data_IF_138902436379
#
_entry.id   IF_138902436379
#
_cell.length_a   1.000
_cell.length_b   1.000
_cell.length_c   1.000
_cell.angle_alpha   90.00
_cell.angle_beta   90.00
_cell.angle_gamma   90.00
#
_symmetry.space_group_name_H-M   'P 1'
#
loop_
_entity.id
_entity.type
_entity.pdbx_description
1 polymer ?
#
# COMPACT_ATOMS: atom_id res chain seq x y z
N UNK A 1 -3.10 3.27 23.37
CA UNK A 1 -4.10 2.73 22.48
C UNK A 1 -3.73 1.56 21.05
N UNK A 2 -4.55 1.08 21.36
CA UNK A 2 -4.20 -0.27 20.55
C UNK A 2 -4.51 0.51 18.85
N UNK A 3 -3.76 0.23 17.52
CA UNK A 3 -3.72 0.71 16.22
C UNK A 3 -5.09 0.29 15.57
N UNK A 4 -6.00 -0.19 15.77
CA UNK A 4 -7.50 -0.97 15.83
C UNK A 4 -8.33 0.54 16.17
N UNK A 5 -8.55 1.38 17.46
CA UNK A 5 -8.98 2.10 17.94
C UNK A 5 -8.35 2.83 16.93
N UNK A 6 -7.27 3.43 16.67
CA UNK A 6 -6.97 4.60 15.98
C UNK A 6 -7.50 4.84 14.92
N UNK A 7 -7.59 3.67 13.62
CA UNK A 7 -7.81 3.33 12.36
C UNK A 7 -9.27 3.61 12.45
N UNK A 8 -10.31 3.01 13.46
CA UNK A 8 -11.52 3.18 13.67
C UNK A 8 -11.93 5.10 13.71
N UNK A 9 -11.50 5.36 14.60
CA UNK A 9 -11.57 6.82 15.00
C UNK A 9 -11.28 7.47 14.07
N UNK A 10 -9.95 7.01 12.68
CA UNK A 10 -10.03 7.98 11.71
C UNK A 10 -10.76 7.49 10.50
N UNK A 11 -11.36 6.66 10.42
CA UNK A 11 -12.26 6.69 9.37
C UNK A 11 -14.14 6.24 9.43
N UNK A 12 -14.13 5.41 10.93
CA UNK A 12 -15.56 4.94 10.75
C UNK A 12 -16.21 5.86 11.96
N UNK A 13 -15.90 6.53 12.30
CA UNK A 13 -16.38 7.44 13.62
C UNK A 13 -17.48 8.25 13.00
N UNK A 14 -18.10 8.72 13.31
CA UNK A 14 -19.32 9.67 13.33
C UNK A 14 -18.92 11.29 13.87
N UNK A 15 -17.96 11.19 14.62
CA UNK A 15 -17.86 12.82 15.47
C UNK A 15 -16.46 13.16 14.14
N UNK A 16 -17.13 14.52 14.04
CA UNK A 16 -15.12 15.39 13.43
C UNK A 16 -14.61 15.89 14.37
N UNK A 17 -15.02 16.00 15.67
CA UNK A 17 -14.15 16.03 16.79
C UNK A 17 -13.27 15.17 17.11
N UNK A 18 -14.06 13.67 17.26
CA UNK A 18 -13.04 12.21 17.08
C UNK A 18 -11.96 12.31 16.34
N UNK A 19 -12.50 12.65 15.16
CA UNK A 19 -11.79 12.49 13.98
C UNK A 19 -10.09 13.21 13.97
N UNK A 20 -10.65 14.64 14.40
CA UNK A 20 -9.36 15.65 14.42
C UNK A 20 -8.42 15.68 15.58
N UNK A 21 -9.51 15.12 17.02
CA UNK A 21 -8.67 14.89 18.01
C UNK A 21 -7.88 13.25 18.00
N UNK A 22 -7.87 12.43 17.46
CA UNK A 22 -7.11 11.42 17.02
C UNK A 22 -6.17 11.75 15.83
N UNK A 23 -6.35 12.65 14.74
CA UNK A 23 -5.15 13.41 14.11
C UNK A 23 -4.30 13.95 14.95
N UNK A 24 -4.60 15.03 15.40
CA UNK A 24 -3.78 15.53 16.77
C UNK A 24 -3.00 15.14 17.71
N UNK A 25 -3.79 13.66 18.21
CA UNK A 25 -2.97 12.85 18.75
C UNK A 25 -1.82 12.15 18.97
N UNK A 26 -2.41 11.19 17.33
CA UNK A 26 -1.54 9.98 16.68
C UNK A 26 -0.49 10.39 15.80
N UNK A 27 -0.82 11.69 14.75
CA UNK A 27 0.50 12.24 13.93
C UNK A 27 0.92 13.54 14.37
N UNK A 28 2.33 13.49 14.02
CA UNK A 28 3.08 14.51 14.12
C UNK A 28 2.69 15.74 13.27
N UNK A 29 3.14 17.04 14.03
CA UNK A 29 2.79 17.97 13.53
C UNK A 29 3.19 18.10 11.61
N UNK A 30 4.35 17.67 11.77
CA UNK A 30 4.62 17.54 10.35
C UNK A 30 4.84 16.57 9.54
N UNK A 31 3.50 15.64 9.90
CA UNK A 31 3.58 13.94 9.07
C UNK A 31 3.02 14.12 7.80
N UNK A 32 3.47 13.24 7.00
CA UNK A 32 3.73 12.52 6.15
C UNK A 32 2.37 11.81 5.58
N UNK A 33 1.63 11.78 4.37
CA UNK A 33 0.52 11.11 3.97
C UNK A 33 0.70 10.90 2.43
N UNK A 34 0.78 9.32 1.77
CA UNK A 34 -0.07 9.74 0.43
C UNK A 34 -0.56 7.62 0.14
N UNK A 35 -1.69 8.39 -0.39
CA UNK A 35 -2.60 7.51 -1.03
C UNK A 35 -2.59 7.64 -3.01
N UNK A 36 -3.14 6.35 -3.62
CA UNK A 36 -2.84 6.54 -5.08
C UNK A 36 -3.79 7.61 -5.34
N UNK A 37 -4.30 8.27 -4.54
CA UNK A 37 -5.43 9.16 -5.56
C UNK A 37 -4.91 10.95 -4.89
N UNK A 38 -3.46 11.33 -3.54
CA UNK A 38 -3.63 12.20 -3.44
C UNK A 38 -2.21 11.87 -2.47
N UNK A 39 -1.33 13.47 -2.07
CA UNK A 39 -0.18 13.17 -1.16
C UNK A 39 -0.18 14.45 -0.09
N UNK A 40 0.70 14.05 0.70
CA UNK A 40 0.75 15.32 1.30
C UNK A 40 2.47 15.34 1.58
N UNK A 41 3.50 16.10 1.52
CA UNK A 41 4.53 16.20 1.96
C UNK A 41 4.79 16.58 3.62
N UNK A 42 5.61 16.21 4.17
CA UNK A 42 6.03 16.57 5.37
C UNK A 42 6.41 17.94 5.41
N UNK A 43 6.07 18.46 6.49
CA UNK A 43 6.22 19.81 6.26
C UNK A 43 5.22 21.14 7.24
N UNK A 44 5.49 22.18 7.40
CA UNK A 44 4.53 22.82 8.25
C UNK A 44 2.75 23.15 7.87
N UNK A 45 2.01 22.61 8.63
CA UNK A 45 0.49 22.46 8.73
C UNK A 45 0.54 20.84 7.95
N UNK A 46 1.36 20.06 8.03
CA UNK A 46 0.81 18.83 7.03
C UNK A 46 -0.32 18.05 7.58
N UNK A 47 -0.18 18.20 8.84
CA UNK A 47 -1.24 17.15 9.61
C UNK A 47 -2.71 18.19 9.69
N UNK A 48 -2.66 18.95 9.21
CA UNK A 48 -3.81 19.86 9.23
C UNK A 48 -4.25 19.25 7.40
N UNK A 49 -3.32 19.74 6.77
CA UNK A 49 -3.93 18.85 5.15
C UNK A 49 -4.45 17.59 5.43
N UNK A 50 -4.00 16.76 6.03
CA UNK A 50 -4.13 15.33 6.51
C UNK A 50 -5.43 15.07 7.20
N UNK A 51 -5.71 16.31 8.13
CA UNK A 51 -7.01 15.80 8.63
C UNK A 51 -7.84 16.35 7.23
N UNK A 52 -8.28 17.44 6.86
CA UNK A 52 -9.17 17.49 5.79
C UNK A 52 -8.82 16.86 4.31
N UNK A 53 -8.22 15.62 4.29
CA UNK A 53 -8.17 14.64 3.44
C UNK A 53 -9.22 13.39 4.20
N UNK A 54 -9.16 12.94 5.45
CA UNK A 54 -10.08 12.27 6.47
C UNK A 54 -11.47 12.82 6.55
N UNK A 55 -11.47 14.00 6.44
CA UNK A 55 -12.55 15.04 6.81
C UNK A 55 -13.56 14.40 5.15
N UNK A 56 -12.74 14.70 3.93
CA UNK A 56 -13.11 14.71 2.84
C UNK A 56 -13.74 13.52 2.98
N UNK A 57 -13.02 12.16 2.89
CA UNK A 57 -13.37 10.82 2.63
C UNK A 57 -14.63 10.84 3.59
N UNK A 58 -14.99 11.16 4.60
CA UNK A 58 -15.70 10.97 5.48
C UNK A 58 -17.03 11.69 4.59
N UNK A 59 -17.11 12.69 4.17
CA UNK A 59 -17.91 13.68 3.29
C UNK A 59 -18.70 12.80 1.90
N UNK A 60 -17.39 12.39 1.23
CA UNK A 60 -17.91 11.77 0.38
C UNK A 60 -18.04 9.50 0.13
N UNK A 61 -18.01 9.60 1.33
CA UNK A 61 -18.39 8.03 2.07
C UNK A 61 -19.03 8.37 3.27
N UNK A 62 -20.22 9.03 3.60
CA UNK A 62 -20.67 8.90 5.00
C UNK A 62 -20.72 7.57 5.58
N UNK A 63 -20.61 6.24 5.09
CA UNK A 63 -20.98 5.20 5.98
C UNK A 63 -19.73 4.40 5.07
N UNK A 64 -18.60 4.96 5.79
CA UNK A 64 -17.04 3.75 5.85
C UNK A 64 -17.19 3.35 6.89
N UNK A 65 -17.06 2.12 6.50
CA UNK A 65 -16.54 1.13 7.37
C UNK A 65 -15.32 -0.05 7.06
N UNK A 66 -14.49 -0.08 8.20
CA UNK A 66 -12.69 -0.20 7.98
C UNK A 66 -12.55 -1.37 8.84
N UNK A 67 -12.30 -2.62 8.76
CA UNK A 67 -11.75 -3.49 9.45
C UNK A 67 -10.59 -4.14 9.17
N UNK A 68 -9.77 -3.97 10.57
CA UNK A 68 -8.61 -4.32 10.62
C UNK A 68 -8.68 -5.90 10.52
N UNK A 69 -7.42 -6.57 9.82
CA UNK A 69 -6.86 -7.76 9.39
C UNK A 69 -5.84 -8.18 10.07
N UNK A 70 -4.60 -7.89 9.95
CA UNK A 70 -3.60 -8.45 10.42
C UNK A 70 -2.80 -6.62 11.14
N UNK A 71 -2.41 -7.19 11.89
CA UNK A 71 -0.64 -5.85 12.16
C UNK A 71 0.44 -6.14 12.19
N UNK A 72 1.66 -5.76 12.00
CA UNK A 72 2.96 -6.08 11.88
C UNK A 72 3.62 -5.04 12.66
N UNK A 73 4.24 -5.20 13.72
CA UNK A 73 4.69 -3.85 14.08
C UNK A 73 6.46 -4.42 14.30
N UNK A 74 7.49 -3.12 13.52
CA UNK A 74 8.90 -3.38 13.70
C UNK A 74 9.55 -2.28 14.51
N UNK A 75 9.86 -2.86 15.38
CA UNK A 75 10.45 -1.43 16.42
C UNK A 75 11.61 -1.23 15.91
N UNK A 76 12.75 -2.16 15.71
CA UNK A 76 13.87 -1.78 14.90
C UNK A 76 13.62 -0.76 14.03
N UNK A 77 12.78 -0.70 13.29
CA UNK A 77 12.67 0.11 11.97
C UNK A 77 12.11 1.63 11.77
N UNK A 78 10.82 1.27 13.75
CA UNK A 78 9.75 2.15 13.43
C UNK A 78 9.27 1.93 12.72
N UNK A 79 8.56 0.70 11.99
CA UNK A 79 7.27 0.74 10.91
C UNK A 79 6.36 0.25 11.74
N UNK A 80 5.27 -0.11 11.30
CA UNK A 80 3.80 -0.85 11.50
C UNK A 80 3.39 -0.55 9.97
N UNK A 81 2.89 -1.95 9.47
CA UNK A 81 2.05 -2.38 8.87
C UNK A 81 1.01 -2.89 9.03
N UNK A 82 -0.09 -2.22 8.47
CA UNK A 82 -1.45 -2.61 9.38
C UNK A 82 -2.51 -3.10 7.58
N UNK A 83 -2.91 -4.65 7.72
CA UNK A 83 -3.74 -4.84 6.55
C UNK A 83 -5.29 -4.30 7.08
N UNK A 84 -6.25 -3.82 6.14
CA UNK A 84 -7.19 -2.86 6.35
C UNK A 84 -8.06 -3.84 5.27
N UNK A 85 -9.61 -4.00 5.30
CA UNK A 85 -10.37 -3.72 4.23
C UNK A 85 -11.55 -2.67 4.56
N UNK A 86 -11.42 -2.21 3.56
CA UNK A 86 -12.44 -0.64 3.45
C UNK A 86 -13.55 -0.96 2.55
N UNK A 87 -14.94 -0.82 3.39
CA UNK A 87 -16.08 -0.70 2.57
C UNK A 87 -16.52 0.91 2.49
N UNK A 88 -15.93 1.50 1.34
CA UNK A 88 -15.75 3.16 0.71
C UNK A 88 -17.00 3.07 -0.21
N UNK A 89 -18.18 3.98 0.01
CA UNK A 89 -19.08 4.28 -0.78
C UNK A 89 -19.43 5.99 -1.39
N UNK A 90 -18.66 6.03 -2.70
CA UNK A 90 -19.02 7.56 -2.90
C UNK A 90 -20.73 7.75 -2.95
N UNK A 91 -21.04 8.76 -2.12
CA UNK A 91 -22.33 8.89 -1.84
C UNK A 91 -23.50 8.91 -3.15
N UNK A 92 -22.62 9.89 -3.82
CA UNK A 92 -23.24 10.07 -5.58
C UNK A 92 -23.22 8.89 -6.79
N UNK A 93 -22.54 7.62 -6.06
CA UNK A 93 -22.47 6.76 -6.91
C UNK A 93 -23.51 5.51 -7.22
N UNK A 94 -24.07 5.28 -8.45
CA UNK A 94 -25.26 4.30 -8.55
C UNK A 94 -24.66 2.59 -8.14
N UNK A 95 -23.59 2.71 -7.49
CA UNK A 95 -23.01 1.19 -7.61
C UNK A 95 -23.02 1.08 -6.18
N UNK A 96 -23.51 -0.29 -5.80
CA UNK A 96 -23.03 -0.85 -4.44
C UNK A 96 -21.24 -0.69 -4.28
N UNK A 97 -21.38 -0.10 -2.93
CA UNK A 97 -19.95 -0.59 -2.45
C UNK A 97 -19.24 -1.97 -2.70
N UNK A 98 -17.96 -1.98 -3.52
CA UNK A 98 -17.22 -3.27 -3.15
C UNK A 98 -15.90 -3.26 -1.75
N UNK A 99 -15.57 -4.21 -1.36
CA UNK A 99 -14.67 -4.41 -0.62
C UNK A 99 -13.46 -4.13 -1.09
N UNK A 100 -12.84 -3.29 -0.57
CA UNK A 100 -11.11 -2.39 -1.23
C UNK A 100 -10.28 -2.89 0.27
N UNK A 101 -9.54 -4.10 -0.34
CA UNK A 101 -7.91 -4.13 0.87
C UNK A 101 -6.90 -3.62 0.20
N UNK A 102 -6.70 -2.74 1.29
CA UNK A 102 -5.24 -2.28 1.42
C UNK A 102 -3.82 -2.71 2.57
N UNK A 103 -3.17 -2.43 2.23
CA UNK A 103 -1.96 -2.52 3.23
C UNK A 103 -1.37 -0.84 3.51
N UNK A 104 -1.61 -0.51 4.70
CA UNK A 104 -1.15 0.90 4.93
C UNK A 104 0.14 0.29 6.02
N UNK A 105 1.27 1.20 5.24
CA UNK A 105 2.50 1.22 6.06
C UNK A 105 2.28 2.83 6.96
N UNK A 106 2.94 2.82 8.46
CA UNK A 106 3.27 3.52 9.04
C UNK A 106 4.26 3.35 9.60
N UNK A 107 4.79 4.84 8.93
CA UNK A 107 6.54 5.50 9.97
C UNK A 107 6.44 6.02 10.85
N UNK A 108 6.93 5.47 11.93
CA UNK A 108 6.63 5.79 13.25
C UNK A 108 7.99 6.77 14.16
N UNK A 109 7.59 7.52 14.64
CA UNK A 109 8.93 8.50 15.41
C UNK A 109 8.54 8.27 16.71
N UNK A 110 9.52 7.17 17.49
CA UNK A 110 9.55 7.66 18.82
C UNK A 110 9.89 8.66 19.68
N UNK A 111 9.40 9.39 20.47
CA UNK A 111 9.68 10.53 21.39
C UNK A 111 10.23 9.97 22.61
N UNK A 112 11.66 10.24 22.68
CA UNK A 112 12.91 9.65 23.12
C UNK A 112 12.04 10.16 25.11
N UNK A 113 11.27 11.06 25.55
CA UNK A 113 11.21 11.39 26.25
C UNK A 113 10.08 10.21 27.31
N UNK A 114 9.23 10.64 26.61
CA UNK A 114 8.17 9.72 26.78
C UNK A 114 8.05 8.19 26.64
N UNK A 115 8.80 7.84 25.86
CA UNK A 115 8.49 6.23 24.98
C UNK A 115 7.70 5.89 24.04
N UNK A 116 6.73 7.31 23.81
CA UNK A 116 5.61 6.86 22.90
C UNK A 116 5.98 7.16 21.49
N UNK A 117 4.82 6.51 20.32
CA UNK A 117 5.19 6.56 18.94
C UNK A 117 3.89 7.07 18.55
N UNK A 118 4.35 8.22 17.47
CA UNK A 118 3.64 9.25 16.98
C UNK A 118 4.30 9.32 15.11
N UNK A 119 2.51 8.80 14.64
CA UNK A 119 2.99 8.59 12.96
C UNK A 119 3.58 9.65 12.69
N UNK A 120 4.83 9.44 11.72
CA UNK A 120 5.13 10.65 10.85
C UNK A 120 4.98 10.53 9.47
N UNK A 121 4.59 9.06 8.95
CA UNK A 121 4.14 8.93 8.04
C UNK A 121 3.58 8.06 7.54
N UNK A 122 2.23 8.13 6.29
CA UNK A 122 1.16 7.27 6.38
C UNK A 122 1.48 6.90 4.89
N UNK A 123 1.41 5.48 4.58
CA UNK A 123 1.68 5.44 2.79
C UNK A 123 0.37 3.89 2.50
N UNK A 124 -0.52 4.26 2.24
CA UNK A 124 -1.38 3.30 1.21
C UNK A 124 -1.64 2.92 0.56
N UNK A 125 -1.23 1.57 0.41
CA UNK A 125 -0.44 0.56 -0.90
C UNK A 125 -2.42 -0.25 -1.20
N UNK A 126 -2.36 0.04 -2.65
CA UNK A 126 -3.67 -0.94 -2.89
C UNK A 126 -3.28 -1.68 -3.89
N UNK A 127 -3.96 -2.69 -4.41
CA UNK A 127 -3.65 -3.72 -5.60
C UNK A 127 -4.65 -2.91 -6.12
N UNK A 128 -4.30 -3.18 -7.41
CA UNK A 128 -4.67 -2.21 -8.54
C UNK A 128 -6.47 -3.03 -8.28
N UNK A 129 -6.59 -3.83 -8.55
CA UNK A 129 -8.11 -4.07 -8.43
C UNK A 129 -9.18 -3.09 -7.18
N UNK A 130 -8.53 -3.67 -5.77
CA UNK A 130 -8.79 -2.84 -4.89
C UNK A 130 -9.09 -1.37 -4.97
N UNK A 131 -8.10 -0.72 -5.60
CA UNK A 131 -8.30 0.40 -5.76
C UNK A 131 -9.14 1.08 -6.80
N UNK A 132 -9.43 -0.03 -7.70
CA UNK A 132 -11.06 0.12 -8.79
C UNK A 132 -12.03 -0.41 -8.23
N UNK A 133 -12.06 -0.85 -7.13
CA UNK A 133 -13.21 -1.48 -6.11
C UNK A 133 -13.80 -0.24 -5.09
N UNK A 134 -12.73 0.55 -5.19
CA UNK A 134 -12.73 2.14 -4.21
C UNK A 134 -13.24 3.12 -4.86
N UNK A 135 -13.28 3.14 -6.57
CA UNK A 135 -13.31 3.81 -7.10
C UNK A 135 -14.87 4.15 -8.33
N UNK A 136 -14.66 2.79 -9.11
CA UNK A 136 -15.62 2.40 -9.61
C UNK A 136 -15.63 0.67 -10.08
N UNK A 137 -16.70 -0.16 -8.82
CA UNK A 137 -16.71 -1.48 -8.63
C UNK A 137 -16.98 -2.05 -9.69
N UNK A 138 -18.21 -1.76 -10.78
CA UNK A 138 -18.17 -2.27 -12.01
C UNK A 138 -17.40 -2.22 -12.98
N UNK A 139 -16.00 -1.83 -13.04
CA UNK A 139 -15.01 -1.94 -13.98
C UNK A 139 -14.06 -3.24 -13.15
N UNK A 140 -14.31 -3.59 -12.09
CA UNK A 140 -13.27 -4.82 -11.45
C UNK A 140 -13.12 -6.23 -12.36
N UNK A 141 -13.97 -6.46 -12.67
CA UNK A 141 -13.56 -7.81 -13.62
C UNK A 141 -13.17 -7.05 -15.18
N UNK A 142 -13.10 -6.51 -15.61
CA UNK A 142 -12.20 -5.94 -16.64
C UNK A 142 -11.03 -5.79 -16.14
N UNK A 143 -10.37 -4.75 -15.22
CA UNK A 143 -9.17 -4.80 -14.86
C UNK A 143 -8.55 -6.24 -14.60
N UNK A 144 -9.23 -6.96 -14.13
CA UNK A 144 -8.93 -8.06 -13.59
C UNK A 144 -8.60 -9.35 -14.83
N UNK A 145 -9.78 -8.96 -15.89
CA UNK A 145 -8.76 -9.33 -17.25
C UNK A 145 -7.83 -9.35 -17.38
N UNK A 146 -7.80 -7.86 -17.53
CA UNK A 146 -6.66 -7.13 -18.17
C UNK A 146 -5.61 -7.36 -17.90
N UNK A 147 -4.97 -7.78 -16.46
CA UNK A 147 -4.50 -8.26 -14.86
C UNK A 147 -3.83 -10.21 -15.67
N UNK A 148 -5.26 -10.44 -16.17
CA UNK A 148 -4.43 -12.42 -16.77
C UNK A 148 -4.49 -11.93 -17.89
N UNK A 149 -4.59 -11.26 -19.20
CA UNK A 149 -4.36 -11.10 -20.58
C UNK A 149 -2.57 -10.65 -20.49
N UNK A 150 -2.49 -9.76 -19.61
CA UNK A 150 -0.95 -9.41 -19.36
C UNK A 150 -0.32 -9.95 -18.73
N UNK A 151 -0.46 -11.38 -17.98
CA UNK A 151 0.30 -12.41 -17.17
C UNK A 151 0.96 -12.92 -18.69
N UNK A 152 -0.69 -13.61 -19.44
CA UNK A 152 -0.71 -14.49 -20.92
C UNK A 152 0.44 -14.31 -21.70
N UNK A 153 0.87 -12.64 -21.74
CA UNK A 153 1.44 -12.01 -22.71
C UNK A 153 2.78 -12.34 -22.70
N UNK A 154 3.17 -12.27 -21.34
CA UNK A 154 4.79 -12.10 -20.71
C UNK A 154 5.10 -13.74 -20.48
N UNK A 155 3.96 -14.54 -20.00
CA UNK A 155 4.36 -16.03 -20.22
C UNK A 155 4.89 -16.44 -21.52
N UNK A 156 3.47 -16.00 -22.60
CA UNK A 156 4.52 -16.22 -24.09
C UNK A 156 5.46 -15.58 -24.22
N UNK A 157 5.61 -14.50 -24.37
CA UNK A 157 7.05 -13.81 -24.13
C UNK A 157 8.54 -14.71 -23.93
N UNK A 158 7.97 -14.91 -22.67
CA UNK A 158 9.51 -15.45 -21.69
C UNK A 158 9.20 -16.53 -23.03
N UNK A 159 8.64 -17.65 -23.17
CA UNK A 159 8.53 -18.47 -24.02
C UNK A 159 9.47 -18.48 -25.08
N UNK A 160 8.73 -17.82 -25.85
CA UNK A 160 9.63 -16.95 -27.31
C UNK A 160 11.25 -16.70 -27.13
N UNK A 161 11.18 -15.81 -26.07
CA UNK A 161 12.87 -15.84 -25.61
C UNK A 161 13.30 -16.70 -25.25
N UNK A 162 13.16 -17.62 -24.30
CA UNK A 162 13.57 -18.81 -24.24
C UNK A 162 13.90 -20.05 -25.19
N UNK A 163 12.65 -20.30 -26.55
CA UNK A 163 13.40 -20.55 -27.97
C UNK A 163 14.38 -19.97 -28.38
N UNK A 164 15.09 -18.79 -28.59
CA UNK A 164 15.91 -18.45 -28.77
C UNK A 164 17.20 -18.00 -27.72
N UNK A 165 17.06 -19.13 -26.85
CA UNK A 165 18.07 -19.01 -25.65
C UNK A 165 18.59 -17.44 -25.12
N UNK A 166 17.40 -16.65 -25.25
CA UNK A 166 17.21 -15.62 -24.05
C UNK A 166 16.91 -15.68 -22.58
N UNK A 167 17.09 -15.46 -21.50
CA UNK A 167 17.11 -15.61 -19.88
C UNK A 167 16.48 -17.12 -19.78
N UNK A 168 17.33 -18.05 -20.20
CA UNK A 168 17.03 -19.72 -20.41
C UNK A 168 17.58 -20.37 -18.65
N UNK A 169 17.01 -20.39 -17.86
CA UNK A 169 17.49 -21.26 -16.51
C UNK A 169 18.54 -22.39 -17.02
N UNK A 170 19.67 -22.55 -16.06
CA UNK A 170 20.85 -23.59 -15.78
C UNK A 170 20.32 -24.86 -16.33
N UNK A 171 19.16 -25.13 -15.58
CA UNK A 171 18.34 -26.59 -15.30
C UNK A 171 18.05 -27.28 -17.06
N UNK A 172 17.24 -26.13 -17.51
CA UNK A 172 16.51 -26.49 -18.83
C UNK A 172 17.36 -26.13 -19.89
N UNK A 173 19.08 -25.58 -19.78
CA UNK A 173 19.78 -25.93 -21.07
C UNK A 173 20.22 -27.24 -20.28
N UNK A 174 20.34 -27.81 -19.63
CA UNK A 174 20.74 -28.89 -18.77
C UNK A 174 20.01 -30.27 -19.92
N UNK A 175 18.73 -29.73 -19.53
CA UNK A 175 17.90 -31.01 -20.13
C UNK A 175 17.30 -30.59 -21.52
N UNK A 176 17.83 -29.67 -22.74
CA UNK A 176 18.25 -29.78 -24.00
C UNK A 176 19.18 -29.80 -24.28
N UNK A 177 20.28 -30.49 -23.78
CA UNK A 177 21.80 -31.06 -24.00
C UNK A 177 22.60 -29.48 -24.73
N UNK A 178 22.48 -28.41 -24.36
CA UNK A 178 22.88 -27.71 -24.78
C UNK A 178 24.28 -27.33 -23.68
N UNK A 179 25.08 -27.31 -24.61
CA UNK A 179 26.76 -27.51 -23.30
C UNK A 179 26.71 -25.70 -23.11
N UNK A 180 26.75 -25.85 -21.89
CA UNK A 180 27.41 -24.09 -21.00
C UNK A 180 27.85 -23.45 -22.08
N UNK A 181 26.54 -22.72 -21.92
CA UNK A 181 26.73 -20.99 -23.04
C UNK A 181 27.39 -20.16 -21.89
N UNK A 182 28.54 -19.25 -22.17
CA UNK A 182 28.99 -18.67 -21.34
C UNK A 182 28.22 -17.96 -20.40
N UNK A 183 28.13 -17.76 -19.05
CA UNK A 183 27.53 -17.11 -18.15
C UNK A 183 27.81 -16.04 -17.89
N UNK A 184 27.05 -14.67 -18.11
CA UNK A 184 27.35 -13.50 -17.45
C UNK A 184 28.17 -13.10 -15.94
N UNK A 185 29.53 -13.55 -16.33
CA UNK A 185 30.50 -12.92 -15.53
C UNK A 185 29.75 -11.10 -15.43
N UNK A 186 30.11 -10.61 -14.33
CA UNK A 186 30.90 -11.00 -12.99
C UNK A 186 30.60 -9.97 -11.72
N UNK A 187 30.23 -10.86 -10.95
CA UNK A 187 30.17 -10.34 -9.46
C UNK A 187 30.98 -9.24 -9.32
N UNK A 188 30.92 -7.46 -9.00
CA UNK A 188 31.77 -6.79 -8.43
C UNK A 188 32.84 -7.24 -7.93
N UNK A 189 34.06 -6.97 -7.90
CA UNK A 189 34.95 -7.49 -7.01
C UNK A 189 35.02 -5.78 -6.99
N UNK A 190 34.92 -5.75 -6.01
CA UNK A 190 35.11 -4.63 -4.77
C UNK A 190 34.46 -4.21 -3.83
N UNK A 191 34.38 -5.08 -2.89
CA UNK A 191 34.00 -4.71 -1.21
C UNK A 191 34.76 -5.90 -0.49
N UNK A 192 36.14 -5.87 -0.41
CA UNK A 192 36.49 -6.41 0.30
C UNK A 192 36.27 -5.84 1.86
N UNK A 193 36.27 -6.41 2.62
CA UNK A 193 35.68 -6.07 4.33
C UNK A 193 37.11 -5.55 5.08
N UNK A 194 37.55 -4.76 5.33
CA UNK A 194 38.50 -3.93 6.14
C UNK A 194 37.72 -3.26 7.54
#
# INVERSE_FOLDING_TARGET
EDIRGVIYALTSTNSPDVQMDTINKYYLPNAAFKHPTCSVSSGPSSRDRILSIYQWYRVISPKLESEVKSVIFDSKLNIMDVEIVQQFHIFLSPFSAAPARLLVRLTLSQDAASGLYYIAQQEDFYHTEDFIALILPPLVPLIQLCLYVAALFSIIGAKIAQVFGIWLPKETLVAHGVGDAPLYESEPEGLKKK
#
